data_IF_031490260964
#
_entry.id   IF_031490260964
#
_cell.length_a   1.000
_cell.length_b   1.000
_cell.length_c   1.000
_cell.angle_alpha   90.00
_cell.angle_beta   90.00
_cell.angle_gamma   90.00
#
_symmetry.space_group_name_H-M   'P 1'
#
loop_
_entity.id
_entity.type
_entity.pdbx_description
1 polymer ?
#
# COMPACT_ATOMS: atom_id res chain seq x y z
N UNK A 1 -36.91 2.02 1.78
CA UNK A 1 -36.18 2.63 2.00
C UNK A 1 -34.66 2.45 2.17
N UNK A 2 -33.59 2.30 1.58
CA UNK A 2 -32.57 1.45 1.40
C UNK A 2 -31.50 2.51 1.47
N UNK A 3 -30.94 2.87 3.09
CA UNK A 3 -30.11 3.60 3.23
C UNK A 3 -28.85 3.48 2.73
N UNK A 4 -28.61 3.86 1.13
CA UNK A 4 -27.18 3.55 1.01
C UNK A 4 -26.11 4.67 1.80
N UNK A 5 -25.48 3.31 2.87
CA UNK A 5 -24.40 4.10 3.45
C UNK A 5 -23.24 4.60 2.84
N UNK A 6 -22.76 5.93 2.11
CA UNK A 6 -21.75 6.05 1.77
C UNK A 6 -20.70 5.86 2.86
N UNK A 7 -19.67 4.89 2.90
CA UNK A 7 -18.83 4.65 3.51
C UNK A 7 -17.71 5.43 2.72
N UNK A 8 -17.54 6.78 3.19
CA UNK A 8 -16.15 7.61 2.77
C UNK A 8 -14.61 7.04 3.18
N UNK A 9 -13.78 6.89 2.00
CA UNK A 9 -12.41 6.61 2.20
C UNK A 9 -12.07 7.04 4.10
N UNK A 10 -12.19 6.27 5.11
CA UNK A 10 -11.18 6.11 5.67
C UNK A 10 -9.88 6.87 5.87
N UNK A 11 -9.62 7.40 6.92
CA UNK A 11 -8.28 8.57 7.02
C UNK A 11 -6.80 7.06 7.12
N UNK A 12 -7.57 5.84 7.62
CA UNK A 12 -6.83 4.73 7.90
C UNK A 12 -6.62 3.81 6.89
N UNK A 13 -7.48 4.09 5.66
CA UNK A 13 -7.27 2.99 4.60
C UNK A 13 -5.81 3.84 4.05
N UNK A 14 -6.20 4.96 3.39
CA UNK A 14 -4.99 5.96 3.07
C UNK A 14 -3.75 5.76 3.48
N UNK A 15 -4.06 5.82 5.22
CA UNK A 15 -2.61 5.73 5.61
C UNK A 15 -1.91 3.80 5.03
N UNK A 16 -2.49 3.02 5.08
CA UNK A 16 -2.09 1.64 4.82
C UNK A 16 -1.46 2.22 3.20
N UNK A 17 -2.04 2.15 2.46
CA UNK A 17 -0.93 2.41 0.80
C UNK A 17 0.14 3.26 1.19
N UNK A 18 0.07 4.95 1.26
CA UNK A 18 1.38 5.14 1.72
C UNK A 18 2.23 5.11 2.60
N UNK A 19 2.17 3.96 3.41
CA UNK A 19 2.86 3.66 4.71
C UNK A 19 3.76 2.16 4.19
N UNK A 20 2.88 1.39 3.33
CA UNK A 20 3.67 0.65 2.48
C UNK A 20 4.59 1.20 1.98
N UNK A 21 4.27 2.18 0.98
CA UNK A 21 5.10 2.53 -0.28
C UNK A 21 6.41 3.25 0.52
N UNK A 22 6.28 3.75 2.06
CA UNK A 22 7.45 4.44 2.44
C UNK A 22 8.28 2.98 3.23
N UNK A 23 7.55 1.95 3.58
CA UNK A 23 8.43 1.18 4.21
C UNK A 23 8.80 0.77 2.96
N UNK A 24 8.41 -0.12 1.56
CA UNK A 24 9.07 -0.55 0.77
C UNK A 24 9.90 -0.24 0.49
N UNK A 25 10.40 1.66 0.08
CA UNK A 25 11.68 2.04 -0.20
C UNK A 25 12.56 2.50 0.94
N UNK A 26 12.67 2.22 1.82
CA UNK A 26 13.36 2.13 3.07
C UNK A 26 14.03 0.83 3.01
N UNK A 27 13.37 -0.10 2.65
CA UNK A 27 13.43 -1.79 2.64
C UNK A 27 14.40 -2.22 1.19
N UNK A 28 14.08 -1.22 0.43
CA UNK A 28 14.81 -1.08 -1.23
C UNK A 28 16.07 -0.57 -1.38
N UNK A 29 16.04 0.62 -0.43
CA UNK A 29 17.82 1.30 -0.27
C UNK A 29 18.35 0.81 0.49
N UNK A 30 17.77 0.04 1.83
CA UNK A 30 18.00 -0.97 3.04
C UNK A 30 18.77 -2.09 2.15
N UNK A 31 18.17 -2.69 1.60
CA UNK A 31 18.94 -3.82 0.49
C UNK A 31 20.03 -3.87 -0.36
N UNK A 32 19.97 -2.60 -1.13
CA UNK A 32 21.19 -2.32 -2.22
C UNK A 32 21.82 -1.86 -1.41
N UNK A 33 22.05 -0.83 -0.25
CA UNK A 33 23.46 -0.83 0.71
C UNK A 33 23.86 -1.78 1.78
N UNK A 34 23.07 -2.27 2.15
CA UNK A 34 23.31 -3.83 2.80
C UNK A 34 24.13 -4.90 2.21
N UNK A 35 23.75 -4.68 0.76
CA UNK A 35 24.03 -6.25 -0.28
C UNK A 35 22.98 -7.41 0.04
N UNK A 36 21.52 -7.25 0.38
CA UNK A 36 20.65 -8.12 0.43
C UNK A 36 19.80 -8.02 -0.02
N UNK A 37 19.72 -9.41 -0.86
CA UNK A 37 19.03 -9.35 -2.08
C UNK A 37 17.23 -9.87 -1.53
N UNK A 38 16.95 -10.09 -0.30
CA UNK A 38 15.85 -10.39 -0.02
C UNK A 38 15.27 -9.22 0.46
N UNK A 39 16.02 -8.34 0.99
CA UNK A 39 15.41 -6.88 1.94
C UNK A 39 14.92 -5.98 0.81
N UNK A 40 16.18 -6.40 -0.51
CA UNK A 40 15.63 -5.61 -1.43
C UNK A 40 14.69 -5.60 -1.91
N UNK A 41 14.54 -7.52 -2.34
CA UNK A 41 12.91 -7.74 -3.17
C UNK A 41 11.94 -7.48 -1.97
N UNK A 42 11.94 -7.65 -0.77
CA UNK A 42 10.84 -7.22 -0.03
C UNK A 42 10.07 -5.69 0.33
N UNK A 43 11.44 -5.13 -0.18
CA UNK A 43 11.43 -3.48 -0.68
C UNK A 43 10.31 -3.51 -1.80
N UNK A 44 10.59 -3.67 -2.87
CA UNK A 44 9.58 -3.71 -4.17
C UNK A 44 8.05 -4.44 -4.67
N UNK A 45 8.11 -4.95 -3.41
CA UNK A 45 7.14 -5.81 -2.94
C UNK A 45 6.54 -5.06 -2.08
N UNK A 46 6.50 -4.29 -1.35
CA UNK A 46 5.77 -3.19 -0.17
C UNK A 46 5.63 -2.01 -1.04
N UNK A 47 6.20 -1.36 -2.27
CA UNK A 47 5.93 -0.23 -2.98
C UNK A 47 4.66 -0.92 -3.94
N UNK A 48 4.90 -2.04 -4.67
CA UNK A 48 4.16 -2.66 -5.63
C UNK A 48 2.88 -2.76 -4.72
N UNK A 49 2.59 -3.17 -3.23
CA UNK A 49 1.62 -3.37 -3.01
C UNK A 49 0.70 -2.22 -2.53
N UNK A 50 1.76 -1.06 -2.31
CA UNK A 50 0.91 0.02 -1.84
C UNK A 50 0.24 0.85 -3.36
N UNK A 51 0.90 0.80 -4.40
CA UNK A 51 0.64 1.54 -5.62
C UNK A 51 -0.46 0.35 -5.99
N UNK A 52 -0.82 -0.60 -6.08
CA UNK A 52 -2.42 -1.53 -6.21
C UNK A 52 -3.39 -1.13 -5.52
N UNK A 53 -2.92 -0.73 -3.76
CA UNK A 53 -4.30 -0.37 -3.08
C UNK A 53 -4.29 1.36 -3.45
N UNK A 54 -3.54 2.14 -4.08
CA UNK A 54 -4.13 3.43 -3.99
C UNK A 54 -4.44 3.01 -5.27
N UNK A 55 -4.30 2.45 -6.45
CA UNK A 55 -5.31 2.34 -7.75
C UNK A 55 -6.40 1.30 -7.11
N UNK A 56 -6.83 0.65 -6.79
CA UNK A 56 -8.42 0.30 -5.84
C UNK A 56 -8.75 1.58 -4.91
N UNK A 57 -8.12 2.44 -4.23
CA UNK A 57 -8.97 3.13 -3.96
C UNK A 57 -9.55 4.30 -4.80
N UNK A 58 -8.53 4.61 -6.13
CA UNK A 58 -8.96 5.45 -7.41
C UNK A 58 -10.09 5.09 -8.06
N UNK A 59 -9.94 3.47 -8.57
CA UNK A 59 -11.15 2.94 -8.59
C UNK A 59 -12.32 2.93 -7.82
N UNK A 60 -12.20 2.88 -6.78
CA UNK A 60 -13.50 3.17 -5.80
C UNK A 60 -14.02 0.98 -5.50
N UNK A 61 -12.98 0.76 -5.61
CA UNK A 61 -13.21 -1.18 -5.86
C UNK A 61 -12.79 -1.34 -4.07
N UNK A 62 -13.42 -1.63 -3.07
CA UNK A 62 -13.25 -2.07 -2.21
C UNK A 62 -13.19 -3.54 -1.87
N UNK A 63 -12.19 -3.87 -1.08
CA UNK A 63 -11.94 -5.18 -0.37
C UNK A 63 -12.71 -5.61 0.53
N UNK A 64 -14.00 -6.29 0.37
CA UNK A 64 -14.95 -6.62 1.30
C UNK A 64 -13.94 -7.71 2.07
N UNK A 65 -13.99 -7.16 3.50
CA UNK A 65 -13.36 -7.81 4.59
C UNK A 65 -14.92 -8.34 5.25
#
# INVERSE_FOLDING_TARGET
MTTENEHKPSLKDSITGLGQKIIGEIETIGGVLTGDPITQAEGEFNVEVGDIRDDLEEIGVKADE
#
